data_IF_759086791362
#
_entry.id   IF_759086791362
#
_cell.length_a   1.000
_cell.length_b   1.000
_cell.length_c   1.000
_cell.angle_alpha   90.00
_cell.angle_beta   90.00
_cell.angle_gamma   90.00
#
_symmetry.space_group_name_H-M   'P 1'
#
loop_
_entity.id
_entity.type
_entity.pdbx_description
1 polymer ?
#
# COMPACT_ATOMS: atom_id res chain seq x y z
N UNK A 1 31.95 3.10 -5.76
CA UNK A 1 31.05 2.13 -6.35
C UNK A 1 30.72 1.37 -5.17
N UNK A 2 30.46 -0.06 -5.47
CA UNK A 2 29.99 -1.12 -4.51
C UNK A 2 30.65 -1.54 -3.23
N UNK A 3 31.94 -0.83 -3.47
CA UNK A 3 33.22 -1.53 -2.38
C UNK A 3 33.57 -0.51 -1.34
N UNK A 4 33.38 -0.57 -0.27
CA UNK A 4 33.28 0.37 0.92
C UNK A 4 34.87 0.87 0.91
N UNK A 5 34.61 1.89 1.29
CA UNK A 5 36.59 2.45 1.27
C UNK A 5 36.53 3.47 2.43
N UNK A 6 37.42 3.45 2.83
CA UNK A 6 37.68 5.09 4.14
C UNK A 6 37.32 6.55 3.97
N UNK A 7 37.02 6.61 2.17
CA UNK A 7 36.72 7.60 1.62
C UNK A 7 34.91 7.77 2.02
N UNK A 8 34.37 6.84 2.28
CA UNK A 8 32.95 7.46 2.39
C UNK A 8 33.09 7.88 3.58
N UNK A 9 31.93 8.91 3.21
CA UNK A 9 31.44 9.84 4.89
C UNK A 9 30.23 9.09 5.60
N UNK A 10 29.23 8.73 4.53
CA UNK A 10 28.07 7.83 5.30
C UNK A 10 27.90 6.62 4.69
N UNK A 11 27.21 5.67 5.51
CA UNK A 11 26.89 3.87 4.90
C UNK A 11 25.35 4.23 5.03
N UNK A 12 24.42 3.74 4.36
CA UNK A 12 23.09 3.38 4.55
C UNK A 12 22.84 1.55 4.73
N UNK A 13 22.51 1.72 5.96
CA UNK A 13 22.72 -0.02 6.56
C UNK A 13 21.09 -0.32 6.93
N UNK A 14 20.86 -1.45 6.46
CA UNK A 14 19.34 -2.09 6.55
C UNK A 14 19.32 -3.01 7.82
N UNK A 15 18.35 -2.87 8.53
CA UNK A 15 18.53 -4.06 9.95
C UNK A 15 17.78 -5.67 9.41
N UNK A 16 18.04 -6.97 9.34
CA UNK A 16 17.75 -7.69 8.83
C UNK A 16 16.79 -8.58 9.92
N UNK A 17 17.76 -8.66 11.04
CA UNK A 17 17.40 -9.54 12.33
C UNK A 17 17.40 -8.57 13.22
N UNK A 18 16.50 -8.19 14.62
CA UNK A 18 16.57 -7.57 15.38
C UNK A 18 17.16 -8.60 16.52
N UNK A 19 17.99 -8.16 17.36
CA UNK A 19 18.89 -8.46 18.53
C UNK A 19 18.60 -8.44 19.49
N UNK A 20 19.12 -8.66 21.01
CA UNK A 20 18.24 -9.27 21.74
C UNK A 20 17.97 -7.78 22.71
N UNK A 21 18.50 -6.57 22.33
CA UNK A 21 18.38 -5.09 22.68
C UNK A 21 17.71 -4.24 22.01
N UNK A 22 16.24 -3.28 22.24
CA UNK A 22 16.01 -2.43 21.67
C UNK A 22 16.69 -1.15 21.29
N UNK A 23 16.90 -0.37 20.40
CA UNK A 23 17.05 0.72 19.45
C UNK A 23 16.58 1.85 19.35
N UNK A 24 16.38 2.86 20.33
CA UNK A 24 15.77 3.52 20.81
C UNK A 24 15.34 5.04 19.32
N UNK A 25 14.70 5.17 19.33
CA UNK A 25 13.90 5.63 17.54
C UNK A 25 14.18 5.00 16.53
N UNK A 26 14.29 3.70 16.20
CA UNK A 26 14.13 2.83 15.73
C UNK A 26 13.18 1.61 15.43
N UNK A 27 13.35 0.71 16.85
CA UNK A 27 12.90 -0.34 16.96
C UNK A 27 11.98 -0.08 17.95
N UNK A 28 11.82 0.43 18.68
CA UNK A 28 10.61 1.47 19.32
C UNK A 28 9.45 1.94 18.61
N UNK A 29 9.51 2.32 17.86
CA UNK A 29 8.69 3.17 17.24
C UNK A 29 8.08 2.80 16.24
N UNK A 30 6.49 1.90 16.06
CA UNK A 30 5.75 1.65 14.78
C UNK A 30 5.24 2.60 14.23
N UNK A 31 5.80 2.64 12.60
CA UNK A 31 4.69 3.38 11.55
C UNK A 31 4.09 2.79 10.97
N UNK A 32 3.07 3.56 11.10
CA UNK A 32 1.67 2.75 9.77
C UNK A 32 2.10 2.72 8.67
N UNK A 33 1.56 1.99 7.90
CA UNK A 33 1.36 2.22 6.52
C UNK A 33 0.47 2.68 5.91
N UNK A 34 1.21 3.91 4.93
CA UNK A 34 0.20 5.15 5.11
C UNK A 34 -0.30 4.81 3.91
N UNK A 35 -0.67 3.77 3.19
CA UNK A 35 -1.07 3.43 2.24
C UNK A 35 -1.67 2.21 1.51
N UNK A 36 -2.41 1.32 1.66
CA UNK A 36 -2.81 0.36 1.36
C UNK A 36 -2.78 -0.10 -0.43
N UNK A 37 -3.28 -1.35 -0.68
CA UNK A 37 -2.86 -1.65 -2.33
C UNK A 37 -3.69 -1.31 -3.32
N UNK A 38 -3.73 -1.05 -4.59
CA UNK A 38 -4.60 -0.15 -4.98
C UNK A 38 -5.04 -1.74 -6.28
N UNK A 39 -4.09 -2.38 -6.76
CA UNK A 39 -4.87 -3.79 -7.66
C UNK A 39 -5.51 -4.59 -6.75
N UNK A 40 -6.79 -4.92 -7.04
CA UNK A 40 -7.81 -6.08 -7.23
C UNK A 40 -7.19 -6.97 -6.49
N UNK A 41 -6.31 -7.77 -7.41
CA UNK A 41 -5.40 -8.99 -6.67
C UNK A 41 -4.73 -8.97 -5.72
N UNK A 42 -3.86 -7.88 -5.26
CA UNK A 42 -3.49 -7.45 -4.28
C UNK A 42 -4.32 -6.82 -3.45
N UNK A 43 -5.30 -6.91 -3.08
CA UNK A 43 -6.22 -6.41 -1.97
C UNK A 43 -6.77 -7.87 -1.69
N UNK A 44 -7.37 -8.46 -2.72
CA UNK A 44 -7.52 -9.84 -2.08
C UNK A 44 -6.45 -10.87 -1.65
N UNK A 45 -5.05 -10.57 -1.96
CA UNK A 45 -4.21 -11.40 -1.01
C UNK A 45 -4.00 -10.84 0.47
N UNK A 46 -3.84 -9.62 0.64
CA UNK A 46 -4.14 -9.00 1.46
C UNK A 46 -4.77 -9.31 2.47
N UNK A 47 -6.22 -9.28 2.31
CA UNK A 47 -7.17 -9.65 2.97
C UNK A 47 -7.94 -11.44 2.93
N UNK A 48 -7.34 -11.90 2.48
CA UNK A 48 -7.54 -13.42 2.25
C UNK A 48 -8.61 -13.68 1.45
N UNK A 49 -9.15 -12.89 0.68
CA UNK A 49 -9.92 -12.84 -0.15
C UNK A 49 -10.47 -13.93 -1.42
N UNK A 50 -11.36 -14.00 -1.48
CA UNK A 50 -11.53 -15.23 -2.72
C UNK A 50 -12.08 -13.96 -4.32
N UNK A 51 -12.40 -14.60 -5.25
CA UNK A 51 -12.18 -14.06 -6.36
C UNK A 51 -13.70 -13.26 -6.65
N UNK A 52 -14.76 -13.97 -5.77
CA UNK A 52 -16.02 -13.81 -5.57
C UNK A 52 -16.49 -12.85 -4.97
N UNK A 53 -15.80 -12.54 -3.92
CA UNK A 53 -15.49 -11.33 -3.02
C UNK A 53 -15.49 -9.84 -3.53
N UNK A 54 -16.28 -9.08 -3.26
CA UNK A 54 -16.34 -8.05 -3.28
C UNK A 54 -15.52 -7.04 -2.89
N UNK A 55 -14.30 -6.81 -3.28
CA UNK A 55 -13.00 -5.84 -2.68
C UNK A 55 -13.24 -4.57 -2.55
N UNK A 56 -14.25 -4.01 -2.93
CA UNK A 56 -14.82 -2.99 -2.55
C UNK A 56 -14.93 -2.20 -1.55
N UNK A 57 -15.38 -3.18 -1.13
CA UNK A 57 -15.86 -2.67 1.11
C UNK A 57 -14.69 -2.64 1.45
N UNK A 58 -13.57 -3.86 1.48
CA UNK A 58 -12.36 -3.48 2.05
C UNK A 58 -11.09 -2.58 2.03
N UNK A 59 -11.78 -2.04 0.90
CA UNK A 59 -10.70 -0.54 0.20
C UNK A 59 -11.32 0.21 1.01
N UNK A 60 -12.13 0.62 2.00
CA UNK A 60 -12.61 1.93 2.79
C UNK A 60 -11.73 1.55 4.48
N UNK A 61 -11.58 0.89 4.56
CA UNK A 61 -11.01 -0.08 5.69
C UNK A 61 -9.07 0.96 6.13
N UNK A 62 -8.53 1.25 4.77
CA UNK A 62 -7.30 2.25 4.74
C UNK A 62 -7.92 3.41 4.09
N UNK A 63 -8.79 3.78 4.76
CA UNK A 63 -9.14 5.28 3.72
C UNK A 63 -8.49 6.51 4.43
N UNK A 64 -7.58 7.14 4.28
CA UNK A 64 -6.87 8.49 4.66
C UNK A 64 -8.21 9.91 5.15
N UNK A 65 -8.17 9.71 6.12
CA UNK A 65 -8.85 10.71 6.69
C UNK A 65 -7.61 11.88 7.07
N UNK A 66 -8.00 13.50 6.59
CA UNK A 66 -6.74 14.44 6.87
C UNK A 66 -7.66 15.04 6.85
N UNK A 67 -7.30 16.69 7.81
CA UNK A 67 -7.44 18.35 7.85
C UNK A 67 -6.87 18.49 6.84
N UNK A 68 -7.75 19.43 5.65
CA UNK A 68 -7.02 20.10 4.99
C UNK A 68 -6.32 21.81 5.91
N UNK A 69 -5.62 22.37 4.89
CA UNK A 69 -5.20 23.81 5.76
C UNK A 69 -6.51 24.61 5.88
N UNK A 70 -7.65 24.52 5.44
CA UNK A 70 -8.72 25.06 5.40
C UNK A 70 -9.65 24.72 6.32
N UNK A 71 -9.14 23.93 7.32
CA UNK A 71 -9.62 22.71 8.31
C UNK A 71 -10.59 21.77 8.04
N UNK A 72 -11.36 21.78 7.12
CA UNK A 72 -12.44 20.96 6.24
C UNK A 72 -11.65 19.32 6.46
N UNK A 73 -12.33 18.37 7.22
CA UNK A 73 -11.93 16.94 7.38
C UNK A 73 -12.24 16.22 6.11
N UNK A 74 -11.50 15.51 5.41
CA UNK A 74 -11.63 15.09 4.18
C UNK A 74 -10.61 13.06 4.05
N UNK A 75 -11.75 12.52 3.45
CA UNK A 75 -11.63 11.13 3.79
C UNK A 75 -11.14 10.89 1.94
N UNK A 76 -10.22 10.44 1.83
CA UNK A 76 -9.64 10.23 0.44
C UNK A 76 -9.46 8.09 0.59
N UNK A 77 -9.71 7.60 -0.61
CA UNK A 77 -9.61 6.17 -0.63
C UNK A 77 -8.66 5.75 -2.15
N UNK A 78 -8.16 5.15 -2.79
CA UNK A 78 -7.46 4.87 -4.18
C UNK A 78 -8.28 4.41 -4.79
N UNK A 79 -8.42 4.60 -6.52
CA UNK A 79 -9.53 4.16 -7.20
C UNK A 79 -8.49 2.73 -7.06
N UNK A 80 -9.89 1.24 -7.56
CA UNK A 80 -9.39 0.40 -7.41
C UNK A 80 -9.26 0.15 -8.83
N UNK A 81 -7.65 -0.51 -8.96
CA UNK A 81 -7.11 -0.70 -10.45
C UNK A 81 -7.66 -2.49 -10.78
N UNK A 82 -7.78 -2.62 -12.29
CA UNK A 82 -8.17 -3.95 -12.88
C UNK A 82 -8.82 -4.63 -11.93
N UNK A 83 -10.10 -4.09 -11.34
CA UNK A 83 -11.30 -4.89 -10.88
C UNK A 83 -11.79 -5.31 -12.62
N UNK A 84 -13.33 -5.96 -12.60
CA UNK A 84 -13.62 -6.45 -13.14
C UNK A 84 -15.05 -5.34 -13.18
N UNK A 85 -15.46 -5.05 -14.19
CA UNK A 85 -16.29 -4.01 -14.02
C UNK A 85 -17.60 -4.24 -15.48
N UNK A 86 -19.24 -3.91 -15.13
CA UNK A 86 -19.81 -4.20 -16.97
C UNK A 86 -19.39 -3.30 -17.86
N UNK A 87 -18.50 -2.38 -17.64
CA UNK A 87 -17.76 -1.57 -18.57
C UNK A 87 -16.63 -2.43 -19.49
N UNK A 88 -16.06 -2.91 -18.82
CA UNK A 88 -14.99 -3.98 -19.00
C UNK A 88 -15.56 -5.16 -19.46
N UNK A 89 -16.41 -5.69 -19.27
CA UNK A 89 -17.17 -7.04 -20.06
C UNK A 89 -18.13 -6.77 -21.55
N UNK A 90 -18.47 -5.37 -21.26
CA UNK A 90 -18.89 -4.46 -22.42
C UNK A 90 -17.95 -4.68 -23.86
N UNK A 91 -16.45 -3.76 -23.33
CA UNK A 91 -15.79 -3.50 -24.10
C UNK A 91 -15.08 -4.74 -24.57
N UNK A 92 -15.01 -5.81 -23.55
CA UNK A 92 -14.70 -7.24 -24.45
C UNK A 92 -15.47 -8.23 -25.75
N UNK A 93 -16.71 -7.73 -24.77
CA UNK A 93 -17.91 -7.95 -25.98
C UNK A 93 -17.42 -7.57 -27.23
N UNK A 94 -17.54 -6.67 -27.49
CA UNK A 94 -17.68 -5.57 -28.60
C UNK A 94 -16.33 -5.92 -29.56
N UNK A 95 -14.78 -6.32 -28.59
CA UNK A 95 -13.85 -7.10 -29.77
C UNK A 95 -13.86 -8.00 -30.40
N UNK A 96 -14.76 -9.01 -29.74
CA UNK A 96 -15.07 -10.49 -30.30
C UNK A 96 -15.76 -10.24 -31.65
N UNK A 97 -17.07 -9.53 -31.00
CA UNK A 97 -17.85 -8.86 -31.97
C UNK A 97 -17.00 -8.24 -33.66
#
# INVERSE_FOLDING_TARGET
GCIVSPDLSVLNLVIVKKGDNDLPGLTDIEKPRMRGPKRASKIRKLFNLSKEDDVRKYVNTYRRTFTTKSGKKCSKAPKIQRLVTPLTLQRKRARIA
#
